data_IF_916737253591
#
_entry.id   IF_916737253591
#
_cell.length_a   1.000
_cell.length_b   1.000
_cell.length_c   1.000
_cell.angle_alpha   90.00
_cell.angle_beta   90.00
_cell.angle_gamma   90.00
#
_symmetry.space_group_name_H-M   'P 1'
#
loop_
_entity.id
_entity.type
_entity.pdbx_description
1 polymer ?
#
# COMPACT_ATOMS: atom_id res chain seq x y z
N UNK A 1 -17.96 -10.10 1.78
CA UNK A 1 -16.70 -9.77 0.49
C UNK A 1 -15.66 -9.79 1.60
N UNK A 2 -14.81 -10.34 0.76
CA UNK A 2 -13.16 -10.49 1.64
C UNK A 2 -12.39 -8.81 1.65
N UNK A 3 -12.72 -8.62 3.06
CA UNK A 3 -12.33 -7.48 3.78
C UNK A 3 -10.41 -6.99 3.20
N UNK A 4 -9.33 -8.04 2.91
CA UNK A 4 -8.58 -8.02 2.35
C UNK A 4 -8.20 -7.88 1.03
N UNK A 5 -9.13 -7.81 0.16
CA UNK A 5 -8.95 -7.53 -1.19
C UNK A 5 -9.56 -5.80 -1.71
N UNK A 6 -10.52 -5.78 -0.66
CA UNK A 6 -11.11 -4.08 -0.21
C UNK A 6 -9.79 -3.27 -0.10
N UNK A 7 -9.36 -3.75 1.28
CA UNK A 7 -7.88 -2.99 1.33
C UNK A 7 -7.16 -2.90 0.16
N UNK A 8 -6.59 -4.18 -0.61
CA UNK A 8 -6.04 -4.35 -1.58
C UNK A 8 -6.23 -3.47 -2.83
N UNK A 9 -7.59 -3.31 -3.46
CA UNK A 9 -7.91 -2.57 -4.38
C UNK A 9 -7.69 -1.01 -3.53
N UNK A 10 -7.94 -0.36 -2.47
CA UNK A 10 -7.55 0.86 -1.79
C UNK A 10 -6.15 1.22 -1.89
N UNK A 11 -5.39 0.57 -1.43
CA UNK A 11 -4.30 1.01 -1.38
C UNK A 11 -3.47 0.69 -3.14
N UNK A 12 -3.79 -0.04 -3.88
CA UNK A 12 -3.58 -0.04 -5.57
C UNK A 12 -4.01 1.22 -6.11
N UNK A 13 -5.24 1.81 -5.94
CA UNK A 13 -6.17 3.61 -6.18
C UNK A 13 -4.96 4.28 -5.68
N UNK A 14 -4.43 4.64 -4.26
CA UNK A 14 -3.49 5.28 -3.53
C UNK A 14 -2.07 5.63 -4.04
N UNK A 15 -1.81 4.28 -4.19
CA UNK A 15 -0.40 4.54 -4.90
C UNK A 15 -0.32 4.76 -6.72
N UNK A 16 -1.81 4.48 -7.05
CA UNK A 16 -1.64 5.04 -8.55
C UNK A 16 -2.07 6.87 -8.77
N UNK A 17 -2.49 7.82 -7.40
CA UNK A 17 -3.05 8.66 -7.32
C UNK A 17 -1.87 10.00 -6.93
N UNK A 18 -1.41 8.94 -5.63
CA UNK A 18 -0.25 9.74 -5.13
C UNK A 18 1.16 9.85 -5.55
N UNK A 19 1.43 8.38 -6.11
CA UNK A 19 2.63 7.99 -6.13
C UNK A 19 3.14 7.09 -4.74
N UNK A 20 4.54 7.45 -4.99
CA UNK A 20 5.73 6.57 -3.64
C UNK A 20 5.00 6.59 -2.28
N UNK A 21 4.60 5.87 -1.80
CA UNK A 21 4.41 6.47 -0.39
C UNK A 21 4.75 5.17 0.19
N UNK A 22 5.05 5.72 1.77
CA UNK A 22 4.88 4.86 3.20
C UNK A 22 3.80 4.02 3.65
N UNK A 23 4.35 3.26 4.31
CA UNK A 23 2.99 2.96 5.19
C UNK A 23 2.46 3.53 6.46
N UNK A 24 3.09 4.61 6.35
CA UNK A 24 2.10 5.33 7.40
C UNK A 24 1.13 6.48 6.54
N UNK A 25 1.93 6.83 5.40
CA UNK A 25 0.72 7.52 4.67
C UNK A 25 -0.15 6.54 4.21
N UNK A 26 0.01 5.72 3.62
CA UNK A 26 -1.03 4.59 3.05
C UNK A 26 -2.16 4.40 4.08
N UNK A 27 -1.62 3.61 5.45
CA UNK A 27 -2.62 3.48 6.41
C UNK A 27 -3.44 4.94 6.80
N UNK A 28 -2.92 6.25 6.78
CA UNK A 28 -3.32 7.54 7.11
C UNK A 28 -4.73 7.22 6.08
N UNK A 29 -4.34 7.80 4.89
CA UNK A 29 -5.32 7.79 3.51
C UNK A 29 -6.36 6.75 3.28
N UNK A 30 -5.53 5.22 3.56
CA UNK A 30 -7.12 4.38 3.79
C UNK A 30 -7.69 5.01 5.03
N UNK A 31 -7.95 5.17 6.42
CA UNK A 31 -8.18 5.66 7.43
C UNK A 31 -9.19 7.30 6.97
N UNK A 32 -8.34 7.65 6.16
CA UNK A 32 -9.14 8.93 5.95
C UNK A 32 -10.68 8.97 4.63
N UNK A 33 -10.14 7.19 4.29
CA UNK A 33 -11.39 7.05 3.22
C UNK A 33 -12.38 6.23 3.92
N UNK A 34 -12.46 6.19 5.09
CA UNK A 34 -13.04 5.35 6.40
C UNK A 34 -12.82 3.80 6.62
N UNK A 35 -11.57 3.76 5.91
CA UNK A 35 -11.25 2.59 5.77
C UNK A 35 -10.54 1.61 7.13
N UNK A 36 -11.04 1.59 8.18
CA UNK A 36 -10.34 1.55 9.45
C UNK A 36 -8.95 0.09 9.05
N UNK A 37 -8.13 0.44 9.16
CA UNK A 37 -6.99 -0.38 9.47
C UNK A 37 -5.37 0.08 10.04
N UNK A 38 -5.21 -1.05 10.77
CA UNK A 38 -3.50 -0.99 11.89
C UNK A 38 -2.61 -1.15 10.47
N UNK A 39 -1.67 -0.33 10.79
CA UNK A 39 -0.51 -0.23 10.38
C UNK A 39 -0.07 -1.75 10.10
N UNK A 40 -0.25 -2.68 11.20
CA UNK A 40 0.26 -4.33 10.65
C UNK A 40 -0.36 -4.62 9.58
N UNK A 41 -1.92 -4.54 9.30
CA UNK A 41 -2.42 -5.04 8.72
C UNK A 41 -2.18 -4.55 7.02
N UNK A 42 -1.67 -3.40 6.63
CA UNK A 42 -1.34 -3.01 5.82
C UNK A 42 0.28 -3.10 5.57
N UNK A 43 0.90 -3.51 6.58
CA UNK A 43 2.20 -3.88 6.25
C UNK A 43 1.97 -5.31 5.33
N UNK A 44 0.71 -6.75 6.12
CA UNK A 44 0.71 -7.37 5.57
C UNK A 44 0.14 -7.55 4.03
N UNK A 45 -0.47 -6.39 3.74
CA UNK A 45 -1.02 -6.50 2.47
C UNK A 45 0.34 -6.13 1.36
N UNK A 46 0.45 -5.19 2.26
CA UNK A 46 1.36 -4.46 1.17
C UNK A 46 2.96 -6.30 1.03
N UNK A 47 3.02 -7.11 1.94
CA UNK A 47 3.95 -8.18 1.96
C UNK A 47 3.48 -8.72 0.93
N UNK A 48 2.31 -9.32 0.85
CA UNK A 48 1.63 -9.91 -0.36
C UNK A 48 1.54 -9.14 -1.83
N UNK A 49 1.06 -8.16 -1.46
CA UNK A 49 1.46 -7.49 -2.69
C UNK A 49 3.17 -7.55 -3.28
N UNK A 50 3.91 -6.94 -2.84
CA UNK A 50 5.36 -7.43 -3.12
C UNK A 50 5.29 -8.66 -3.81
N UNK A 51 4.93 -9.56 -2.68
CA UNK A 51 5.60 -10.70 -3.76
C UNK A 51 4.93 -11.58 -4.90
N UNK A 52 3.85 -10.52 -5.24
CA UNK A 52 2.56 -11.00 -6.45
C UNK A 52 3.45 -10.16 -7.55
N UNK A 53 4.66 -9.06 -7.67
CA UNK A 53 5.00 -8.14 -7.98
C UNK A 53 4.46 -7.02 -8.62
N UNK A 54 3.51 -6.99 -8.08
CA UNK A 54 1.50 -5.81 -8.10
C UNK A 54 2.56 -3.97 -7.59
N UNK A 55 2.94 -4.50 -6.34
CA UNK A 55 3.67 -3.67 -6.07
C UNK A 55 5.27 -3.52 -5.47
N UNK A 56 6.06 -2.65 -5.87
CA UNK A 56 7.55 -2.44 -5.73
C UNK A 56 7.89 -1.84 -4.21
N UNK A 57 8.77 -2.62 -3.70
CA UNK A 57 8.81 -1.37 -2.14
C UNK A 57 10.70 -1.09 -2.62
N UNK A 58 10.79 0.35 -2.79
CA UNK A 58 12.05 0.67 -2.87
C UNK A 58 12.68 1.28 -1.31
N UNK A 59 14.05 1.34 -1.00
CA UNK A 59 14.24 2.54 -0.28
C UNK A 59 14.23 3.92 -0.78
N UNK A 60 14.25 4.93 -0.04
CA UNK A 60 13.90 6.33 -0.73
C UNK A 60 14.39 6.88 0.35
N UNK A 61 14.77 8.47 0.46
CA UNK A 61 15.18 9.31 0.98
C UNK A 61 15.15 8.93 2.42
N UNK A 62 16.03 9.09 3.49
CA UNK A 62 16.21 9.18 4.81
C UNK A 62 15.76 7.42 5.44
N UNK A 63 15.95 6.56 4.55
CA UNK A 63 16.04 5.29 4.61
C UNK A 63 14.61 4.22 4.76
N UNK A 64 13.92 4.97 4.68
CA UNK A 64 12.19 4.92 4.63
C UNK A 64 11.85 4.02 3.50
N UNK A 65 11.32 2.83 3.83
CA UNK A 65 10.52 2.08 2.67
C UNK A 65 9.49 2.34 1.86
N UNK A 66 9.41 2.84 0.42
CA UNK A 66 8.08 3.33 0.12
C UNK A 66 8.21 2.22 -0.96
N UNK A 67 6.57 2.71 -0.64
CA UNK A 67 5.69 1.16 -2.09
C UNK A 67 4.87 1.92 -3.17
N UNK A 68 5.49 1.62 -4.49
CA UNK A 68 4.29 2.17 -5.44
C UNK A 68 4.16 0.95 -6.75
N UNK A 69 3.07 1.13 -7.37
CA UNK A 69 2.71 0.27 -8.11
C UNK A 69 3.66 -0.73 -9.43
N UNK A 70 3.70 -1.48 -9.16
CA UNK A 70 4.71 -2.54 -10.13
C UNK A 70 4.43 -2.36 -11.77
N UNK A 71 5.11 -1.99 -12.50
CA UNK A 71 5.48 -2.20 -13.99
C UNK A 71 4.24 -3.29 -14.99
N UNK A 72 3.68 -3.83 -14.13
CA UNK A 72 2.52 -5.49 -14.36
C UNK A 72 1.54 -4.54 -14.71
N UNK A 73 1.34 -3.91 -15.92
CA UNK A 73 -0.19 -3.89 -16.24
C UNK A 73 -0.29 -5.18 -17.22
#
# INVERSE_FOLDING_TARGET
MNENLDIECEIKNILRVEGPLSVAFITRFLNERGIECTRQKVERVLRNLVSRGVVVASLQYNRRKQYQLGRKD
#
